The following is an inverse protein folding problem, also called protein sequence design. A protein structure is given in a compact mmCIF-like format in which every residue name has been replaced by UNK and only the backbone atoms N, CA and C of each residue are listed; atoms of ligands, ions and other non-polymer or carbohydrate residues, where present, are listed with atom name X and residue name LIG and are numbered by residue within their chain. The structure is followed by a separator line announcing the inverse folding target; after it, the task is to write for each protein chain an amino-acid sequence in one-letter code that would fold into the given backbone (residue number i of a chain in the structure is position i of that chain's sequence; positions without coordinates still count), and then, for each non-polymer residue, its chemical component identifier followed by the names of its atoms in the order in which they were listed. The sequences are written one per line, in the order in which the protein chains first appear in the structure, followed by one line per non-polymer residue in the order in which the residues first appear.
data_IF_660145435434
#
_entry.id   IF_660145435434
#
_cell.length_a   1.000
_cell.length_b   1.000
_cell.length_c   1.000
_cell.angle_alpha   90.00
_cell.angle_beta   90.00
_cell.angle_gamma   90.00
#
_symmetry.space_group_name_H-M   'P 1'
#
loop_
_entity.id
_entity.type
_entity.pdbx_description
1 polymer ?
#
# COMPACT_ATOMS: atom_id res chain seq x y z
N UNK A 1 -19.99 -10.61 -3.74
CA UNK A 1 -18.54 -10.10 -3.33
C UNK A 1 -18.16 -11.62 -2.21
N UNK A 2 -17.57 -12.56 -2.94
CA UNK A 2 -16.76 -13.37 -2.38
C UNK A 2 -15.52 -13.16 -1.66
N UNK A 3 -15.84 -12.95 -0.64
CA UNK A 3 -14.85 -12.77 0.43
C UNK A 3 -13.64 -13.89 0.86
N UNK A 4 -12.48 -13.13 0.99
CA UNK A 4 -11.54 -14.65 1.05
C UNK A 4 -11.61 -15.32 2.42
N UNK A 5 -11.95 -16.28 2.49
CA UNK A 5 -12.17 -17.36 3.44
C UNK A 5 -10.61 -17.46 4.13
N UNK A 6 -10.56 -17.10 5.66
CA UNK A 6 -9.09 -17.61 6.55
C UNK A 6 -8.89 -18.63 6.42
N UNK A 7 -7.78 -19.61 6.17
CA UNK A 7 -7.41 -20.72 6.58
C UNK A 7 -7.25 -20.69 8.15
N UNK A 8 -7.14 -22.19 8.65
CA UNK A 8 -7.07 -22.44 10.20
C UNK A 8 -5.90 -21.71 10.44
N UNK A 9 -4.59 -21.93 10.08
CA UNK A 9 -3.67 -20.76 10.82
C UNK A 9 -3.92 -19.77 10.84
N UNK A 10 -4.56 -18.80 9.96
CA UNK A 10 -5.34 -17.09 9.76
C UNK A 10 -6.32 -17.04 11.24
N UNK A 11 -7.07 -18.24 10.93
CA UNK A 11 -8.01 -17.96 12.21
C UNK A 11 -7.58 -17.97 13.70
N UNK A 12 -6.68 -19.31 14.15
CA UNK A 12 -6.02 -18.87 15.18
C UNK A 12 -5.45 -17.57 15.44
N UNK A 13 -4.86 -16.86 14.75
CA UNK A 13 -3.58 -15.47 15.08
C UNK A 13 -4.81 -15.07 14.99
N UNK A 14 -5.56 -15.18 14.03
CA UNK A 14 -7.41 -13.37 14.35
C UNK A 14 -7.79 -13.31 15.71
N UNK A 15 -7.91 -15.19 16.11
CA UNK A 15 -8.44 -15.22 17.50
C UNK A 15 -7.54 -14.76 18.80
N UNK A 16 -6.56 -14.45 18.11
CA UNK A 16 -5.56 -14.78 19.42
C UNK A 16 -5.52 -12.77 19.65
N UNK A 17 -5.51 -12.21 18.23
CA UNK A 17 -5.54 -10.88 18.09
C UNK A 17 -7.12 -10.48 18.78
N UNK A 18 -8.06 -11.07 18.81
CA UNK A 18 -9.39 -10.68 19.12
C UNK A 18 -9.27 -10.91 20.89
N UNK A 19 -8.30 -11.81 21.38
CA UNK A 19 -8.40 -11.95 22.81
C UNK A 19 -7.32 -10.69 23.22
N UNK A 20 -6.41 -10.57 22.46
CA UNK A 20 -5.48 -9.35 22.91
C UNK A 20 -5.86 -8.18 23.29
N UNK A 21 -7.32 -7.57 21.94
CA UNK A 21 -7.67 -6.46 21.99
C UNK A 21 -8.91 -6.42 22.90
N UNK A 22 -9.50 -7.41 23.72
CA UNK A 22 -10.61 -7.31 24.56
C UNK A 22 -9.97 -6.60 26.01
N UNK A 23 -8.68 -6.98 26.01
CA UNK A 23 -7.59 -7.17 27.31
C UNK A 23 -7.16 -5.96 26.97
N UNK A 24 -6.46 -5.44 26.08
CA UNK A 24 -5.71 -4.28 25.76
C UNK A 24 -6.67 -3.11 25.97
N UNK A 25 -6.24 -1.76 26.25
CA UNK A 25 -7.37 -0.75 26.61
C UNK A 25 -6.30 -0.23 24.98
N UNK A 26 -7.41 1.06 24.97
CA UNK A 26 -6.59 1.83 23.86
C UNK A 26 -5.23 2.94 23.95
N UNK A 27 -4.44 2.21 23.19
CA UNK A 27 -3.27 2.65 23.34
C UNK A 27 -3.26 3.96 22.48
N UNK A 28 -2.03 5.12 23.41
CA UNK A 28 -1.47 6.45 22.78
C UNK A 28 -0.95 6.28 21.31
N UNK A 29 -1.65 6.61 20.18
CA UNK A 29 -1.04 6.26 18.85
C UNK A 29 -0.15 7.86 18.46
N UNK A 30 1.33 7.65 18.08
CA UNK A 30 1.54 8.58 17.36
C UNK A 30 2.57 8.53 16.28
N UNK A 31 1.83 9.63 15.28
CA UNK A 31 2.20 9.31 13.40
C UNK A 31 3.27 10.34 13.21
N UNK A 32 4.65 9.37 13.36
CA UNK A 32 5.55 10.24 12.77
C UNK A 32 6.20 9.28 11.86
N UNK A 33 7.22 8.96 11.33
CA UNK A 33 8.18 8.37 10.34
C UNK A 33 7.34 6.55 10.16
N UNK A 34 7.36 6.59 11.65
CA UNK A 34 6.68 5.27 11.78
C UNK A 34 5.32 5.68 12.51
N UNK A 35 4.19 4.41 12.44
CA UNK A 35 3.55 4.30 13.58
C UNK A 35 3.23 3.75 14.78
N UNK A 36 3.86 4.61 15.49
CA UNK A 36 3.95 4.50 16.77
C UNK A 36 3.03 4.03 17.75
N UNK A 37 2.45 3.07 18.83
CA UNK A 37 1.84 2.75 19.59
C UNK A 37 2.21 2.73 21.38
N UNK A 38 1.61 3.13 21.82
CA UNK A 38 1.97 3.09 23.61
C UNK A 38 0.97 2.49 23.97
N UNK A 39 1.50 1.18 24.95
CA UNK A 39 0.33 0.20 25.46
C UNK A 39 0.80 -0.07 26.78
N UNK A 40 -0.24 -1.18 27.38
CA UNK A 40 0.21 -1.25 28.55
C UNK A 40 1.39 -2.94 28.03
N UNK A 41 2.33 -2.32 29.25
CA UNK A 41 4.11 -3.46 28.83
C UNK A 41 3.46 -5.18 29.05
N UNK A 42 2.63 -5.32 29.85
CA UNK A 42 2.60 -6.55 30.11
C UNK A 42 1.99 -7.49 29.14
N UNK A 43 1.71 -6.80 27.82
CA UNK A 43 1.31 -7.75 27.12
C UNK A 43 2.70 -7.70 25.44
N UNK A 44 3.93 -7.07 25.83
CA UNK A 44 5.16 -6.91 24.90
C UNK A 44 5.21 -8.28 24.23
N UNK A 45 4.94 -9.31 24.90
CA UNK A 45 5.53 -10.59 24.91
C UNK A 45 4.77 -11.44 24.00
N UNK A 46 2.99 -11.10 24.37
CA UNK A 46 2.16 -11.50 23.39
C UNK A 46 2.09 -10.82 22.21
N UNK A 47 2.20 -9.33 21.89
CA UNK A 47 2.21 -8.97 20.94
C UNK A 47 3.68 -8.87 19.93
N UNK A 48 4.58 -8.86 20.73
CA UNK A 48 6.12 -9.88 19.98
C UNK A 48 5.64 -10.85 19.22
N UNK A 49 5.25 -11.98 20.39
CA UNK A 49 4.79 -13.46 19.46
C UNK A 49 4.05 -12.87 18.17
N UNK A 50 3.03 -12.17 18.16
CA UNK A 50 1.95 -11.90 17.05
C UNK A 50 2.49 -11.70 15.97
N UNK A 51 3.42 -10.88 16.05
CA UNK A 51 3.95 -9.76 15.18
C UNK A 51 5.28 -10.55 14.70
N UNK A 52 6.16 -11.46 15.08
CA UNK A 52 6.83 -12.75 14.60
C UNK A 52 5.83 -13.85 13.91
N UNK A 53 4.79 -14.09 14.21
CA UNK A 53 3.76 -14.51 13.59
C UNK A 53 3.26 -14.64 11.91
N UNK A 54 3.36 -12.93 12.03
CA UNK A 54 2.76 -12.66 10.95
C UNK A 54 3.91 -12.09 9.92
N UNK A 55 5.40 -11.77 10.44
CA UNK A 55 6.71 -11.56 9.07
C UNK A 55 5.97 -12.55 7.78
N UNK A 56 6.38 -12.09 6.44
CA UNK A 56 7.03 -10.95 6.05
C UNK A 56 6.37 -9.87 6.69
N UNK A 57 6.97 -8.55 7.16
CA UNK A 57 6.51 -6.88 7.25
C UNK A 57 6.89 -6.17 6.16
N UNK A 58 6.19 -6.15 4.93
CA UNK A 58 6.30 -5.21 3.73
C UNK A 58 6.02 -3.37 4.28
N UNK A 59 5.56 -2.47 4.33
CA UNK A 59 5.11 -1.51 4.86
C UNK A 59 5.31 -1.10 6.16
N UNK A 60 5.92 -0.16 6.26
CA UNK A 60 5.92 0.26 7.99
C UNK A 60 7.23 1.40 7.60
N UNK A 61 7.61 2.19 8.75
CA UNK A 61 7.87 1.16 10.15
C UNK A 61 7.04 1.68 11.19
N UNK A 62 6.50 0.02 11.86
CA UNK A 62 5.82 0.59 13.15
C UNK A 62 6.43 0.56 14.55
N UNK A 63 5.54 1.03 15.60
CA UNK A 63 6.71 0.58 16.66
C UNK A 63 5.13 0.74 17.88
N UNK A 64 5.78 -0.49 18.16
CA UNK A 64 4.92 -0.65 19.92
C UNK A 64 5.76 -0.85 21.35
N UNK A 65 5.60 0.29 21.84
CA UNK A 65 6.19 0.25 23.02
C UNK A 65 8.01 0.35 22.50
N UNK A 66 8.43 -0.79 22.99
CA UNK A 66 10.16 -1.23 22.73
C UNK A 66 9.97 -1.74 21.32
N UNK A 67 9.09 -2.39 21.16
CA UNK A 67 9.35 -3.30 19.72
C UNK A 67 9.57 -2.42 18.54
N UNK A 68 10.68 -2.22 17.85
CA UNK A 68 10.31 -1.97 16.74
C UNK A 68 10.29 -2.55 15.60
N UNK A 69 9.10 -2.49 14.55
CA UNK A 69 9.05 -3.46 13.42
C UNK A 69 9.50 -2.78 11.87
N UNK A 70 10.98 -2.89 11.78
CA UNK A 70 11.48 -2.29 10.71
C UNK A 70 11.07 -3.20 9.36
N UNK A 71 10.09 -2.42 8.86
CA UNK A 71 9.72 -3.68 7.89
C UNK A 71 10.50 -3.27 6.28
N UNK A 72 10.54 -4.08 5.50
CA UNK A 72 11.11 -3.86 4.47
C UNK A 72 11.58 -2.38 3.70
N UNK A 73 10.19 -1.71 3.65
CA UNK A 73 9.60 -0.66 2.88
C UNK A 73 9.81 0.48 4.17
N UNK A 74 10.78 1.89 4.02
CA UNK A 74 10.45 2.94 4.77
C UNK A 74 9.01 3.69 3.80
N UNK A 75 8.14 2.91 4.15
CA UNK A 75 6.82 3.67 3.67
C UNK A 75 6.64 4.99 3.64
N UNK A 76 7.19 5.69 4.63
CA UNK A 76 7.33 7.14 5.24
C UNK A 76 8.05 7.95 3.63
N UNK A 77 8.94 7.49 3.05
CA UNK A 77 9.29 8.02 2.07
C UNK A 77 8.32 8.82 1.01
N UNK A 78 7.22 7.21 0.64
CA UNK A 78 6.71 7.78 -0.60
C UNK A 78 5.28 8.74 0.54
N UNK A 79 4.90 8.39 1.47
CA UNK A 79 4.13 9.47 1.99
C UNK A 79 4.36 10.71 1.97
N UNK A 80 5.88 10.83 2.25
CA UNK A 80 6.03 12.17 2.41
C UNK A 80 6.02 13.19 1.05
N UNK A 81 6.29 12.25 -0.16
CA UNK A 81 6.26 12.62 -1.92
C UNK A 81 4.56 13.23 -1.73
N UNK A 82 3.77 12.93 -1.27
CA UNK A 82 2.14 13.51 -1.15
C UNK A 82 1.75 13.90 -0.13
N UNK A 83 2.22 14.19 0.63
CA UNK A 83 2.09 14.73 1.73
C UNK A 83 1.44 16.24 1.63
N UNK A 84 2.05 17.29 0.79
CA UNK A 84 1.21 18.48 0.09
C UNK A 84 0.32 18.48 -0.33
N UNK A 85 -0.06 17.44 -0.77
CA UNK A 85 -2.07 17.08 -1.66
C UNK A 85 -2.12 16.56 -0.78
N UNK A 86 -2.28 16.37 1.14
CA UNK A 86 -2.96 15.36 1.64
C UNK A 86 -3.95 16.36 2.70
N UNK A 87 -3.72 17.71 2.13
CA UNK A 87 -4.99 18.38 3.24
C UNK A 87 -5.96 17.82 2.44
N UNK A 88 -6.57 17.77 1.00
CA UNK A 88 -7.44 17.54 1.04
C UNK A 88 -8.42 16.06 1.47
N UNK A 89 -7.48 15.11 2.27
CA UNK A 89 -8.49 14.14 3.34
C UNK A 89 -9.46 14.64 4.23
N UNK A 90 -9.26 16.66 4.72
CA UNK A 90 -10.27 16.62 5.49
C UNK A 90 -11.68 16.23 5.28
N UNK A 91 -12.53 15.35 6.00
CA UNK A 91 -13.70 15.90 6.17
C UNK A 91 -14.38 14.65 4.77
N UNK A 92 -13.36 13.59 4.08
CA UNK A 92 -13.40 13.22 2.97
C UNK A 92 -13.78 11.55 3.05
N UNK A 93 -14.38 11.06 2.64
CA UNK A 93 -14.41 9.82 2.82
C UNK A 93 -13.45 9.23 1.44
N UNK A 94 -12.21 8.33 2.57
CA UNK A 94 -11.19 8.15 1.67
C UNK A 94 -11.46 6.31 1.41
N UNK A 95 -10.85 5.49 0.70
CA UNK A 95 -10.34 4.32 0.21
C UNK A 95 -8.80 4.41 -0.02
N UNK A 96 -8.05 3.37 0.43
CA UNK A 96 -6.57 2.91 -0.05
C UNK A 96 -6.58 1.22 -0.72
N UNK A 97 -6.37 1.95 -1.81
CA UNK A 97 -6.58 -0.08 -2.82
C UNK A 97 -5.69 -0.45 -2.89
N UNK A 98 -5.03 -1.73 -2.83
CA UNK A 98 -3.73 -2.27 -2.29
C UNK A 98 -2.76 -2.18 -0.95
N UNK A 99 -4.13 -1.51 0.47
CA UNK A 99 -3.46 -0.84 1.44
C UNK A 99 -2.64 -1.58 2.32
N UNK A 100 -2.45 -2.91 2.01
CA UNK A 100 -1.58 -3.81 2.91
C UNK A 100 -1.77 -3.67 4.21
N UNK A 101 -0.69 -3.86 4.80
CA UNK A 101 -1.08 -3.75 6.31
C UNK A 101 -1.90 -2.38 7.58
N UNK A 102 -1.94 -1.41 6.27
CA UNK A 102 -2.74 -0.11 6.15
C UNK A 102 -1.66 1.14 6.76
N UNK A 103 -0.43 0.71 7.30
CA UNK A 103 0.25 2.13 7.26
C UNK A 103 -0.03 3.45 7.07
N UNK A 104 -0.21 3.57 5.12
CA UNK A 104 -0.82 4.84 4.51
C UNK A 104 -2.41 4.83 5.82
N UNK A 105 -3.46 4.24 5.78
CA UNK A 105 -4.68 4.42 6.35
C UNK A 105 -4.46 5.04 7.64
N UNK A 106 -3.53 4.33 8.65
CA UNK A 106 -2.82 5.32 9.73
C UNK A 106 -2.48 6.56 10.03
N UNK A 107 -2.09 6.61 9.07
CA UNK A 107 -0.78 7.86 8.35
C UNK A 107 -2.07 9.11 8.14
N UNK A 108 -2.89 8.62 7.16
CA UNK A 108 -3.97 9.45 6.97
C UNK A 108 -5.04 10.23 8.44
N UNK A 109 -4.90 9.46 8.93
CA UNK A 109 -5.53 10.07 10.58
C UNK A 109 -5.19 11.54 10.57
N UNK A 110 -3.44 11.89 10.61
CA UNK A 110 -3.43 13.15 10.62
C UNK A 110 -4.01 14.14 9.86
N UNK A 111 -5.07 13.84 8.87
CA UNK A 111 -5.73 14.66 7.97
C UNK A 111 -7.20 15.03 8.33
N UNK A 112 -7.69 14.28 9.24
CA UNK A 112 -9.43 14.27 9.84
C UNK A 112 -10.12 13.87 8.21
N UNK A 113 -9.54 12.39 7.68
CA UNK A 113 -11.21 12.45 6.73
C UNK A 113 -12.38 11.84 7.98
N UNK A 114 -13.18 11.77 7.43
CA UNK A 114 -14.77 11.42 7.66
C UNK A 114 -15.06 9.72 7.90
N UNK A 115 -14.35 9.16 6.99
CA UNK A 115 -14.17 7.88 6.77
C UNK A 115 -12.76 7.37 5.87
N UNK A 116 -11.98 6.18 6.74
CA UNK A 116 -10.77 5.82 5.86
C UNK A 116 -11.52 3.80 5.74
N UNK A 117 -11.33 3.19 4.61
CA UNK A 117 -11.56 1.96 3.96
C UNK A 117 -10.05 1.89 3.33
N UNK A 118 -9.97 0.79 4.15
CA UNK A 118 -8.33 -0.13 3.16
C UNK A 118 -9.07 -1.30 2.34
N UNK A 119 -8.67 -1.68 1.03
CA UNK A 119 -9.16 -2.79 0.40
C UNK A 119 -7.57 -3.77 -0.11
N UNK A 120 -7.59 -4.49 0.34
CA UNK A 120 -6.64 -5.74 -0.13
C UNK A 120 -6.85 -6.87 0.03
N UNK A 121 -6.56 -8.05 -0.51
CA UNK A 121 -7.15 -9.60 -0.60
C UNK A 121 -5.79 -10.45 0.06
N UNK A 122 -5.18 -9.82 0.76
CA UNK A 122 -4.30 -10.68 1.49
C UNK A 122 -4.62 -10.85 2.74
N UNK A 123 -5.17 -12.01 3.21
CA UNK A 123 -5.20 -12.41 4.75
C UNK A 123 -4.33 -12.28 5.80
N UNK A 124 -2.62 -12.50 5.31
CA UNK A 124 -1.27 -11.88 6.04
C UNK A 124 -1.66 -10.57 6.30
N UNK A 125 -1.41 -9.85 5.28
CA UNK A 125 -1.76 -8.14 5.54
C UNK A 125 -3.23 -7.54 6.53
N UNK A 126 -4.23 -8.33 6.44
CA UNK A 126 -5.40 -8.11 7.28
C UNK A 126 -4.97 -8.23 8.26
N UNK A 127 -4.06 -9.40 9.01
CA UNK A 127 -3.70 -9.56 10.15
C UNK A 127 -3.15 -8.75 10.95
N UNK A 128 -1.88 -8.50 10.16
CA UNK A 128 -0.97 -7.42 10.26
C UNK A 128 -1.53 -6.01 10.89
N UNK A 129 -2.88 -5.69 9.90
CA UNK A 129 -3.82 -4.48 10.32
C UNK A 129 -4.53 -4.63 11.57
N UNK A 130 -5.05 -5.75 11.83
CA UNK A 130 -5.67 -6.46 13.31
C UNK A 130 -5.41 -5.72 13.59
N UNK A 131 -3.96 -6.25 14.49
CA UNK A 131 -2.82 -6.53 15.19
C UNK A 131 -2.58 -4.96 15.96
N UNK A 132 -2.05 -4.28 14.67
CA UNK A 132 -1.83 -2.89 14.90
C UNK A 132 -3.32 -1.96 15.41
N UNK A 133 -4.59 -2.34 14.92
CA UNK A 133 -5.99 -1.83 15.05
C UNK A 133 -6.15 -2.23 16.38
N UNK A 134 -5.85 -3.55 16.79
CA UNK A 134 -6.78 -3.90 18.29
C UNK A 134 -5.76 -3.12 19.54
N UNK A 135 -4.38 -2.74 18.95
CA UNK A 135 -4.24 -1.63 19.91
C UNK A 135 -4.05 0.01 20.03
N UNK A 136 -4.50 0.21 18.33
CA UNK A 136 -4.66 1.59 18.21
C UNK A 136 -6.14 1.96 18.61
N UNK A 137 -7.14 1.26 18.51
CA UNK A 137 -8.68 1.21 18.50
C UNK A 137 -8.80 1.97 17.56
N UNK A 138 -8.76 2.47 16.15
CA UNK A 138 -9.26 3.41 14.96
C UNK A 138 -10.23 3.03 14.42
N UNK A 139 -10.95 4.12 14.02
CA UNK A 139 -12.14 3.72 13.58
C UNK A 139 -11.89 3.27 11.58
N UNK A 140 -10.85 2.70 11.79
CA UNK A 140 -10.44 2.53 10.10
C UNK A 140 -11.10 1.09 10.03
N UNK A 141 -11.67 1.06 8.75
CA UNK A 141 -12.25 0.13 8.22
C UNK A 141 -10.97 -0.86 7.15
N UNK A 142 -11.16 -2.24 7.22
CA UNK A 142 -10.86 -2.65 5.82
C UNK A 142 -11.55 -4.05 5.86
N UNK A 143 -11.52 -4.22 4.16
CA UNK A 143 -11.83 -5.14 4.05
C UNK A 143 -11.04 -6.01 3.04
N UNK A 144 -11.38 -7.19 3.20
CA UNK A 144 -10.87 -8.11 1.97
C UNK A 144 -10.71 -8.32 1.03
N UNK A 145 -10.90 -7.35 0.25
CA UNK A 145 -11.01 -7.21 -0.94
C UNK A 145 -10.21 -6.52 -2.07
N UNK A 146 -10.38 -7.13 -3.88
CA UNK A 146 -9.80 -6.02 -4.15
C UNK A 146 -10.46 -4.81 -4.97
N UNK A 147 -9.41 -4.48 -6.14
CA UNK A 147 -10.01 -3.18 -6.60
C UNK A 147 -11.35 -3.74 -7.63
N UNK A 148 -11.53 -4.43 -8.00
CA UNK A 148 -12.35 -5.24 -8.96
C UNK A 148 -13.88 -5.14 -7.98
N UNK A 149 -13.96 -5.19 -7.15
CA UNK A 149 -14.90 -4.43 -5.90
C UNK A 149 -15.66 -3.35 -5.63
N UNK A 150 -14.43 -2.24 -5.94
CA UNK A 150 -15.51 -1.36 -5.89
C UNK A 150 -15.97 -0.60 -6.67
N UNK A 151 -16.70 -1.11 -7.67
CA UNK A 151 -17.73 -0.67 -8.64
C UNK A 151 -18.63 -1.29 -8.21
N UNK A 152 -18.87 -2.06 -7.69
CA UNK A 152 -20.24 -2.68 -6.48
C UNK A 152 -19.96 -2.54 -5.04
N UNK A 153 -19.23 -1.75 -4.75
CA UNK A 153 -19.31 -1.31 -2.97
C UNK A 153 -20.25 -0.50 -2.47
N UNK A 154 -20.28 -0.40 -1.25
CA UNK A 154 -21.59 0.13 -0.27
C UNK A 154 -22.02 1.37 -0.83
N UNK A 155 -20.86 2.14 -0.91
CA UNK A 155 -20.63 3.62 -1.40
C UNK A 155 -19.38 3.60 -1.92
N UNK A 156 -19.32 4.83 -2.77
CA UNK A 156 -18.56 5.85 -3.30
C UNK A 156 -17.78 6.71 -2.32
N UNK A 157 -16.56 6.60 -3.03
CA UNK A 157 -14.92 7.48 -2.29
C UNK A 157 -15.03 9.31 -3.09
N UNK A 158 -14.54 9.72 -2.14
CA UNK A 158 -14.15 11.13 -2.77
C UNK A 158 -12.50 11.46 -3.55
N UNK A 159 -12.19 10.57 -2.62
CA UNK A 159 -10.91 10.06 -2.74
C UNK A 159 -10.08 8.50 -2.82
N UNK A 160 -9.22 8.14 -3.71
CA UNK A 160 -8.93 6.84 -3.74
C UNK A 160 -7.56 6.78 -3.93
N UNK A 161 -6.79 6.24 -3.21
CA UNK A 161 -5.52 5.86 -3.21
C UNK A 161 -5.16 4.98 -3.86
N UNK A 162 -4.29 4.46 -4.46
CA UNK A 162 -3.97 3.57 -5.39
C UNK A 162 -2.16 3.24 -5.72
N UNK A 163 -1.70 2.91 -4.33
CA UNK A 163 -0.13 2.79 -4.08
C UNK A 163 0.64 1.55 -5.13
N UNK A 164 0.98 1.63 -5.86
CA UNK A 164 2.07 0.36 -5.87
C UNK A 164 0.62 -1.14 -6.53
N UNK A 165 0.07 -1.23 -6.98
CA UNK A 165 -0.73 -1.83 -7.77
C UNK A 165 -0.68 -2.20 -8.90
N UNK A 166 -1.15 -0.94 -9.97
CA UNK A 166 -1.64 -1.46 -11.05
C UNK A 166 -0.73 -2.46 -12.03
N UNK A 167 0.65 -2.53 -11.57
CA UNK A 167 1.71 -2.83 -12.40
C UNK A 167 1.84 -4.57 -12.45
N UNK A 168 1.00 -5.03 -11.56
CA UNK A 168 0.35 -6.13 -10.91
C UNK A 168 -0.99 -6.63 -11.55
N UNK A 169 -1.56 -5.79 -12.68
CA UNK A 169 -2.83 -6.17 -13.29
C UNK A 169 -2.55 -6.51 -14.97
N UNK A 170 -3.44 -7.72 -15.49
CA UNK A 170 -3.03 -7.93 -16.58
C UNK A 170 -3.82 -6.81 -17.81
N UNK A 171 -4.62 -6.14 -17.14
CA UNK A 171 -5.61 -5.12 -17.87
C UNK A 171 -5.47 -3.82 -16.59
N UNK A 172 -4.55 -3.09 -17.29
CA UNK A 172 -4.62 -1.82 -16.64
C UNK A 172 -5.73 -0.88 -16.71
N UNK A 173 -6.27 -0.86 -17.56
CA UNK A 173 -7.35 -0.02 -18.15
C UNK A 173 -8.55 -0.23 -17.68
N UNK A 174 -9.08 -1.56 -17.56
CA UNK A 174 -9.79 -2.08 -16.64
C UNK A 174 -9.55 -1.61 -14.98
N UNK A 175 -8.65 -1.82 -14.47
CA UNK A 175 -8.26 -1.61 -13.16
C UNK A 175 -8.71 -0.01 -12.95
N UNK A 176 -8.05 0.82 -13.92
CA UNK A 176 -8.14 2.32 -13.79
C UNK A 176 -9.82 2.67 -13.89
N UNK A 177 -10.36 1.79 -15.08
CA UNK A 177 -12.18 1.75 -15.09
C UNK A 177 -12.77 1.80 -13.35
N UNK A 178 -12.15 0.44 -12.99
CA UNK A 178 -12.82 0.20 -11.93
C UNK A 178 -12.27 1.04 -10.31
N UNK A 179 -11.65 1.54 -10.78
CA UNK A 179 -11.24 3.18 -9.81
C UNK A 179 -12.42 3.83 -9.87
N UNK A 180 -12.72 4.05 -11.30
CA UNK A 180 -13.09 5.62 -11.88
C UNK A 180 -15.32 5.27 -11.00
N UNK A 181 -14.88 4.38 -11.28
CA UNK A 181 -16.27 3.68 -10.64
C UNK A 181 -16.83 3.70 -9.71
N UNK A 182 -15.28 3.43 -8.74
CA UNK A 182 -15.79 3.65 -6.94
C UNK A 182 -15.87 5.17 -6.94
N UNK A 183 -15.57 5.91 -7.26
CA UNK A 183 -15.17 7.62 -7.05
C UNK A 183 -16.51 8.56 -6.81
N UNK A 184 -16.86 8.86 -6.31
CA UNK A 184 -18.01 9.81 -6.06
C UNK A 184 -17.54 11.11 -7.60
N UNK A 185 -18.63 12.05 -8.07
CA UNK A 185 -18.55 12.71 -8.87
C UNK A 185 -17.15 14.11 -8.85
N UNK A 186 -16.40 14.13 -9.60
CA UNK A 186 -15.36 15.05 -9.15
C UNK A 186 -14.47 14.75 -8.03
N UNK A 187 -14.68 13.33 -7.43
CA UNK A 187 -13.32 12.59 -6.88
C UNK A 187 -12.23 12.59 -7.54
N UNK A 188 -11.29 11.86 -6.54
CA UNK A 188 -9.54 11.87 -6.82
C UNK A 188 -9.20 10.67 -6.85
N UNK A 189 -8.35 10.06 -8.00
CA UNK A 189 -7.42 9.53 -7.39
C UNK A 189 -5.71 9.37 -7.27
N UNK A 190 -5.00 9.43 -5.96
CA UNK A 190 -3.44 9.38 -6.19
C UNK A 190 -3.12 8.22 -7.04
N UNK A 191 -2.58 7.76 -7.58
CA UNK A 191 -1.84 6.66 -8.12
C UNK A 191 -0.34 6.71 -8.03
N UNK A 192 0.16 5.49 -8.03
CA UNK A 192 1.59 5.08 -8.15
C UNK A 192 1.84 4.14 -8.98
N UNK A 193 2.95 3.91 -9.70
CA UNK A 193 3.34 2.90 -10.39
C UNK A 193 5.08 2.61 -10.45
N UNK A 194 5.28 1.66 -11.16
CA UNK A 194 6.59 1.45 -11.65
C UNK A 194 6.79 2.21 -13.28
N UNK A 195 7.26 3.06 -13.44
CA UNK A 195 7.42 3.93 -15.07
C UNK A 195 8.93 3.61 -15.88
N UNK A 196 9.12 3.74 -17.02
CA UNK A 196 10.34 3.83 -17.61
C UNK A 196 10.43 5.00 -18.28
N UNK A 197 11.75 5.39 -17.83
CA UNK A 197 11.91 7.00 -18.63
C UNK A 197 12.01 7.41 -20.28
N UNK A 198 11.02 7.04 -21.06
CA UNK A 198 10.86 7.39 -22.38
C UNK A 198 10.25 7.98 -22.81
N UNK A 199 10.19 9.16 -23.93
CA UNK A 199 8.82 10.27 -24.09
C UNK A 199 7.89 9.35 -24.73
N UNK A 200 8.11 8.33 -25.83
CA UNK A 200 7.19 7.68 -26.58
C UNK A 200 6.17 6.91 -25.59
N UNK A 201 4.88 6.61 -26.06
CA UNK A 201 3.68 6.16 -25.74
C UNK A 201 4.01 4.25 -25.73
N UNK A 202 4.98 3.79 -25.02
CA UNK A 202 5.23 2.46 -24.17
C UNK A 202 5.06 2.43 -23.33
N UNK A 203 5.24 0.82 -23.54
CA UNK A 203 5.14 0.27 -22.29
C UNK A 203 6.00 -1.10 -21.90
N UNK A 204 7.23 -0.87 -21.14
CA UNK A 204 8.02 -2.50 -21.28
C UNK A 204 7.33 -3.66 -20.51
N UNK A 205 7.17 -4.79 -21.42
CA UNK A 205 6.73 -6.22 -21.32
C UNK A 205 7.57 -6.86 -20.71
N UNK A 206 7.93 -7.39 -19.23
CA UNK A 206 8.52 -8.40 -18.79
C UNK A 206 8.34 -9.23 -19.53
N UNK A 207 9.41 -10.11 -19.88
CA UNK A 207 9.03 -12.00 -20.20
C UNK A 207 8.94 -12.74 -19.47
N UNK A 208 9.36 -12.52 -17.85
CA UNK A 208 8.85 -13.42 -17.27
C UNK A 208 8.78 -12.29 -16.01
N UNK A 209 9.77 -12.54 -15.22
CA UNK A 209 9.96 -11.45 -14.14
C UNK A 209 10.63 -10.09 -13.84
N UNK A 210 9.94 -8.78 -13.35
CA UNK A 210 10.92 -7.36 -13.35
C UNK A 210 11.11 -7.57 -12.06
N UNK A 211 12.38 -7.12 -11.50
CA UNK A 211 12.86 -7.41 -10.14
C UNK A 211 12.54 -8.57 -9.54
N UNK A 212 12.91 -9.89 -9.72
CA UNK A 212 12.51 -10.71 -9.66
C UNK A 212 10.80 -11.09 -9.33
N UNK A 213 10.11 -10.30 -9.48
CA UNK A 213 8.62 -10.20 -9.34
C UNK A 213 8.24 -10.87 -10.55
N UNK A 214 7.46 -11.70 -10.39
CA UNK A 214 6.82 -12.58 -11.21
C UNK A 214 5.08 -11.79 -11.76
N UNK A 215 4.49 -11.22 -11.24
CA UNK A 215 3.40 -10.27 -11.88
C UNK A 215 3.65 -9.24 -11.92
N UNK A 216 4.74 -8.68 -12.40
CA UNK A 216 4.72 -7.31 -13.23
C UNK A 216 4.68 -7.01 -14.33
N UNK A 217 3.41 -6.81 -15.08
CA UNK A 217 2.91 -7.21 -16.35
C UNK A 217 3.61 -5.97 -17.49
N UNK A 218 3.25 -4.73 -16.72
CA UNK A 218 4.01 -3.73 -17.46
C UNK A 218 4.37 -2.65 -17.16
N UNK A 219 5.19 -1.88 -17.67
CA UNK A 219 6.05 -1.14 -16.83
C UNK A 219 5.68 0.00 -17.91
N UNK A 220 4.92 1.35 -18.17
CA UNK A 220 4.59 1.99 -18.90
C UNK A 220 5.64 3.50 -18.94
N UNK A 221 5.83 3.53 -19.80
CA UNK A 221 6.34 5.51 -20.05
C UNK A 221 5.59 6.70 -19.26
N UNK A 222 5.23 7.70 -19.02
CA UNK A 222 4.46 8.68 -18.25
C UNK A 222 3.11 8.86 -19.28
N UNK A 223 3.66 8.99 -21.08
CA UNK A 223 2.99 9.16 -21.58
C UNK A 223 1.81 8.15 -22.08
N UNK A 224 2.34 6.72 -22.22
CA UNK A 224 1.42 5.45 -21.79
C UNK A 224 0.49 5.79 -20.68
N UNK A 225 0.96 5.88 -19.51
CA UNK A 225 0.47 6.01 -18.56
C UNK A 225 -1.15 7.05 -18.60
N UNK A 226 -0.66 7.71 -18.81
CA UNK A 226 -1.83 9.03 -19.52
C UNK A 226 -3.01 8.16 -20.37
N UNK A 227 -2.32 7.81 -21.26
CA UNK A 227 -3.37 7.43 -22.26
C UNK A 227 -3.97 6.20 -21.80
N UNK A 228 -3.67 5.33 -20.52
CA UNK A 228 -4.54 4.55 -20.16
C UNK A 228 -5.52 5.10 -19.37
N UNK A 229 -5.22 6.12 -18.76
CA UNK A 229 -5.93 7.28 -17.75
C UNK A 229 -7.09 7.68 -18.40
N UNK A 230 -6.88 8.53 -19.34
CA UNK A 230 -7.73 9.13 -20.58
C UNK A 230 -8.47 7.79 -21.06
N UNK A 231 -7.93 6.96 -21.39
CA UNK A 231 -8.84 5.80 -22.03
C UNK A 231 -9.97 5.19 -21.03
N UNK A 232 -9.53 5.39 -19.60
CA UNK A 232 -10.20 5.19 -18.19
C UNK A 232 -11.26 5.92 -18.33
N UNK A 233 -11.38 7.10 -19.07
CA UNK A 233 -12.26 8.01 -18.94
C UNK A 233 -11.72 9.38 -17.59
N UNK A 234 -10.57 9.41 -17.11
CA UNK A 234 -9.82 10.39 -16.38
C UNK A 234 -9.95 11.54 -17.12
N UNK A 235 -10.34 12.88 -16.62
CA UNK A 235 -10.60 14.42 -17.50
C UNK A 235 -9.56 14.67 -16.78
N UNK A 236 -8.61 14.67 -16.02
CA UNK A 236 -7.07 15.63 -15.60
C UNK A 236 -6.27 14.08 -15.09
N UNK A 237 -4.85 14.52 -15.61
CA UNK A 237 -3.93 13.80 -15.54
C UNK A 237 -2.76 14.53 -15.01
N UNK A 238 -2.38 14.81 -13.86
CA UNK A 238 -1.50 15.32 -13.10
C UNK A 238 -0.14 14.35 -12.43
N UNK A 239 1.03 15.07 -13.44
CA UNK A 239 2.64 14.36 -12.17
C UNK A 239 2.80 15.29 -11.26
N UNK A 240 2.59 14.16 -10.06
CA UNK A 240 3.27 14.61 -8.80
C UNK A 240 4.59 14.65 -8.43
N UNK A 241 5.45 13.43 -8.44
CA UNK A 241 6.72 13.35 -8.71
C UNK A 241 7.12 11.99 -9.28
N UNK A 242 8.76 12.10 -9.60
CA UNK A 242 9.07 10.46 -9.88
C UNK A 242 10.14 10.25 -8.95
N UNK A 243 10.09 9.58 -8.41
CA UNK A 243 11.77 8.38 -7.75
C UNK A 243 12.03 7.67 -8.25
N UNK A 244 13.46 7.43 -8.30
CA UNK A 244 13.99 5.97 -8.30
C UNK A 244 13.98 5.13 -6.96
N UNK A 245 13.61 4.01 -6.73
CA UNK A 245 14.06 3.09 -5.85
C UNK A 245 15.07 3.34 -5.14
N UNK A 246 15.52 3.37 -3.52
CA UNK A 246 16.55 3.10 -3.52
C UNK A 246 16.92 2.22 -2.50
N UNK A 247 17.92 1.95 -1.87
CA UNK A 247 18.10 1.16 -0.91
C UNK A 247 17.78 2.02 0.62
N UNK A 248 17.49 2.86 0.95
CA UNK A 248 17.41 3.30 2.15
C UNK A 248 15.65 3.29 2.10
N UNK A 249 15.08 3.40 1.24
CA UNK A 249 13.51 3.29 0.89
C UNK A 249 12.84 1.81 1.13
N UNK A 250 13.88 1.02 0.16
CA UNK A 250 13.74 -0.89 0.17
C UNK A 250 15.11 -1.43 0.69
N UNK A 251 14.89 -2.41 1.66
CA UNK A 251 15.87 -2.55 1.90
C UNK A 251 15.27 -4.13 2.91
N UNK A 252 16.65 -5.15 2.87
CA UNK A 252 16.48 -6.18 3.80
C UNK A 252 16.35 -5.79 5.34
N UNK A 253 15.80 -6.32 6.10
CA UNK A 253 15.79 -6.32 7.42
C UNK A 253 15.30 -7.37 8.65
N UNK A 254 15.51 -7.81 9.68
CA UNK A 254 14.82 -9.00 10.27
C UNK A 254 13.60 -8.97 10.43
N UNK A 255 12.58 -8.23 9.64
CA UNK A 255 11.15 -8.15 9.76
C UNK A 255 10.92 -8.99 8.12
N UNK A 256 11.95 -7.99 7.08
CA UNK A 256 11.48 -8.83 5.84
C UNK A 256 12.33 -10.14 5.64
N UNK A 257 11.59 -11.01 4.99
CA UNK A 257 11.90 -12.30 4.39
C UNK A 257 12.26 -12.18 2.66
N UNK A 258 13.23 -13.21 2.30
CA UNK A 258 12.95 -12.97 1.34
C UNK A 258 14.12 -11.76 0.82
N UNK A 259 13.85 -11.15 -0.73
CA UNK A 259 14.36 -10.65 -1.52
C UNK A 259 14.15 -9.38 -1.26
N UNK A 260 15.10 -8.50 -1.17
CA UNK A 260 14.73 -6.63 -1.43
C UNK A 260 15.35 -6.35 -2.51
N UNK A 261 15.27 -4.66 -2.45
CA UNK A 261 16.58 -3.98 -3.49
C UNK A 261 17.32 -4.32 -4.06
N UNK A 262 18.15 -4.90 -3.35
CA UNK A 262 19.89 -5.20 -3.77
C UNK A 262 19.92 -6.47 -4.59
N UNK A 263 18.83 -7.19 -4.31
CA UNK A 263 18.82 -8.39 -4.98
C UNK A 263 18.29 -8.72 -6.43
N UNK A 264 17.41 -7.07 -6.51
CA UNK A 264 16.89 -7.06 -7.63
C UNK A 264 17.59 -5.93 -8.90
N UNK A 265 18.99 -5.71 -8.36
CA UNK A 265 19.57 -4.80 -9.45
C UNK A 265 20.50 -5.69 -9.94
N UNK A 266 20.75 -5.20 -11.06
CA UNK A 266 22.35 -6.31 -11.67
C UNK A 266 23.74 -5.86 -10.72
N UNK A 267 24.52 -7.10 -10.32
CA UNK A 267 25.38 -7.09 -9.52
C UNK A 267 26.85 -6.00 -10.51
N UNK A 268 26.50 -5.81 -11.86
CA UNK A 268 27.90 -4.85 -12.20
C UNK A 268 27.17 -3.78 -13.00
N UNK A 269 25.69 -3.01 -12.75
CA UNK A 269 25.45 -2.16 -13.20
C UNK A 269 23.77 -1.77 -12.14
N UNK A 270 23.87 -1.05 -11.06
CA UNK A 270 22.54 -0.44 -10.33
C UNK A 270 21.92 0.12 -11.11
N UNK A 271 21.58 0.68 -12.55
CA UNK A 271 20.93 1.28 -13.13
C UNK A 271 19.98 0.55 -14.34
N UNK A 272 20.21 -1.26 -14.17
CA UNK A 272 19.61 -1.94 -14.20
C UNK A 272 19.38 -3.28 -13.53
N UNK A 273 17.80 -4.02 -13.45
CA UNK A 273 17.42 -4.94 -12.85
C UNK A 273 18.10 -6.35 -13.20
N UNK A 274 18.03 -7.63 -12.23
CA UNK A 274 18.93 -8.32 -12.68
C UNK A 274 18.67 -9.02 -13.97
N UNK A 275 17.82 -8.74 -14.47
CA UNK A 275 17.26 -9.32 -15.65
C UNK A 275 17.62 -8.73 -16.75
N UNK A 276 18.23 -7.25 -16.67
CA UNK A 276 18.67 -5.77 -17.46
C UNK A 276 17.89 -5.27 -17.99
N UNK A 277 16.83 -5.14 -17.33
CA UNK A 277 15.42 -4.07 -17.47
C UNK A 277 16.19 -2.66 -16.64
N UNK A 278 15.78 -1.29 -17.09
CA UNK A 278 15.88 -0.60 -16.31
C UNK A 278 15.54 -0.65 -14.64
N UNK A 279 16.52 -0.18 -13.98
CA UNK A 279 16.28 -0.21 -12.12
C UNK A 279 15.02 0.35 -12.12
N UNK A 280 14.10 0.05 -11.07
CA UNK A 280 12.85 0.40 -10.58
C UNK A 280 12.74 2.03 -10.10
N UNK A 281 12.07 2.76 -10.96
CA UNK A 281 11.60 3.98 -10.59
C UNK A 281 9.94 4.16 -10.61
N UNK A 282 9.48 4.93 -9.86
CA UNK A 282 8.36 5.27 -9.76
C UNK A 282 7.80 6.64 -10.30
N UNK A 283 6.51 6.52 -10.75
CA UNK A 283 5.74 7.53 -11.00
C UNK A 283 4.62 8.21 -10.16
N UNK A 284 4.16 9.24 -9.46
CA UNK A 284 3.10 9.54 -8.43
C UNK A 284 2.12 10.70 -9.21
N UNK A 285 1.03 10.26 -9.34
CA UNK A 285 0.37 10.87 -10.48
C UNK A 285 -1.17 11.43 -9.55
N UNK A 286 -1.76 12.11 -10.24
CA UNK A 286 -3.12 12.72 -9.37
C UNK A 286 -4.39 12.50 -10.40
N UNK A 287 -5.60 12.14 -10.84
CA UNK A 287 -6.44 11.54 -11.13
C UNK A 287 -7.58 11.86 -11.22
N UNK A 288 -8.39 13.21 -11.74
CA UNK A 288 -9.49 13.49 -11.42
C UNK A 288 -10.59 12.62 -12.44
N UNK A 289 -11.73 12.22 -11.95
CA UNK A 289 -12.43 11.82 -12.71
C UNK A 289 -13.74 12.45 -13.39
#
# INVERSE_FOLDING_TARGET
MTQKVLNSNEKQILARIESLKKRVKKGILSLNDSVQIQCEREFDDEIRQIALDLKPWRKGPFRINELYIDSEWQSFVKFNLLKPHLSELSGKVVADVGCNNGYYLFKMLEFSPAKLVGFDPSARTFLQFRLINALAKTPINYELLGVENLPNYAHKFDIIFCLGVIYHRSDPVKMLKELKAGLNKGGVVFLDTLFIEDEREIALVPRQTYSKIANIYFVPSVSALRNWCERAGFSHFEVLATKATDTFEQRQTPWSEGYSLQDFLSPTNSDLTCEGYPAPKRVYVRLQA
#
